data_IF_709657679364
#
_entry.id   IF_709657679364
#
_cell.length_a   1.000
_cell.length_b   1.000
_cell.length_c   1.000
_cell.angle_alpha   90.00
_cell.angle_beta   90.00
_cell.angle_gamma   90.00
#
_symmetry.space_group_name_H-M   'P 1'
#
loop_
_entity.id
_entity.type
_entity.pdbx_description
1 polymer ?
#
# COMPACT_ATOMS: atom_id res chain seq x y z
N UNK A 1 -3.45 8.05 -8.82
CA UNK A 1 -2.61 8.00 -7.69
C UNK A 1 -2.43 6.76 -7.11
N UNK A 2 -0.99 6.27 -7.02
CA UNK A 2 -0.44 4.82 -6.70
C UNK A 2 -0.07 5.33 -5.18
N UNK A 3 0.54 4.04 -4.90
CA UNK A 3 1.28 3.83 -3.61
C UNK A 3 1.85 2.11 -3.46
N UNK A 4 2.76 2.27 -2.83
CA UNK A 4 3.49 1.13 -2.37
C UNK A 4 3.37 0.10 -0.80
N UNK A 5 2.77 -0.67 -0.66
CA UNK A 5 2.08 -1.25 0.21
C UNK A 5 3.55 -2.26 0.19
N UNK A 6 3.89 -2.60 2.00
CA UNK A 6 4.12 -3.65 2.52
C UNK A 6 3.09 -4.75 2.84
N UNK A 7 2.96 -5.85 2.83
CA UNK A 7 1.92 -6.94 3.14
C UNK A 7 3.08 -8.30 3.01
N UNK A 8 2.59 -9.38 3.86
CA UNK A 8 2.87 -10.52 3.72
C UNK A 8 4.50 -10.62 3.40
N UNK A 9 5.36 -9.65 3.83
CA UNK A 9 6.61 -9.84 3.36
C UNK A 9 7.29 -9.81 2.06
N UNK A 10 6.19 -8.95 1.50
CA UNK A 10 5.99 -8.84 -0.55
C UNK A 10 5.81 -6.93 0.10
N UNK A 11 6.44 -6.10 -1.54
CA UNK A 11 5.64 -5.18 -2.01
C UNK A 11 4.73 -5.22 -3.09
N UNK A 12 3.97 -4.61 -2.47
CA UNK A 12 2.78 -4.39 -3.69
C UNK A 12 2.56 -2.81 -4.38
N UNK A 13 2.78 -2.68 -5.18
CA UNK A 13 1.41 -1.29 -6.10
C UNK A 13 -0.06 -1.57 -5.98
N UNK A 14 -0.18 -0.25 -5.46
CA UNK A 14 -1.83 0.09 -5.42
C UNK A 14 -2.13 1.06 -5.94
N UNK A 15 -3.34 1.47 -5.99
CA UNK A 15 -3.85 2.32 -6.69
C UNK A 15 -5.54 2.51 -6.27
N UNK A 16 -6.05 3.52 -5.77
CA UNK A 16 -7.64 3.49 -5.75
C UNK A 16 -8.51 2.69 -6.52
N UNK A 17 -8.91 1.61 -5.68
CA UNK A 17 -10.20 0.70 -7.01
C UNK A 17 -9.47 -0.20 -7.08
N UNK A 18 -8.66 -0.94 -6.70
CA UNK A 18 -7.52 -1.94 -7.33
C UNK A 18 -8.03 -3.30 -6.39
N UNK A 19 -8.44 -4.37 -7.06
CA UNK A 19 -8.16 -5.57 -6.52
C UNK A 19 -6.76 -5.90 -6.11
N UNK A 20 -6.36 -6.28 -5.04
CA UNK A 20 -5.42 -6.72 -4.77
C UNK A 20 -5.21 -8.55 -4.13
N UNK A 21 -4.06 -9.26 -5.15
CA UNK A 21 -4.01 -10.09 -4.26
C UNK A 21 -2.78 -10.53 -3.63
N UNK A 22 -3.01 -11.18 -2.05
CA UNK A 22 -2.07 -11.17 -1.08
C UNK A 22 -2.53 -12.18 -0.33
N UNK A 23 -1.26 -12.34 0.50
CA UNK A 23 -1.19 -13.99 1.23
C UNK A 23 -1.87 -13.82 1.74
N UNK A 24 -2.33 -15.50 2.92
CA UNK A 24 -3.49 -15.65 3.82
C UNK A 24 -3.06 -14.86 4.65
N UNK A 25 -4.06 -13.54 4.88
CA UNK A 25 -4.18 -13.15 6.55
C UNK A 25 -5.63 -13.61 7.35
N UNK A 26 -5.12 -13.49 8.42
CA UNK A 26 -6.33 -14.04 9.63
C UNK A 26 -7.20 -12.96 9.89
N UNK A 27 -8.14 -12.21 9.05
CA UNK A 27 -8.69 -11.27 8.66
C UNK A 27 -10.31 -11.82 8.26
N UNK A 28 -10.93 -11.13 8.87
CA UNK A 28 -12.76 -11.50 8.55
C UNK A 28 -12.74 -10.88 6.82
N UNK A 29 -13.79 -11.39 6.02
CA UNK A 29 -14.14 -10.75 5.00
C UNK A 29 -14.94 -9.47 5.48
N UNK A 30 -14.72 -8.39 4.57
CA UNK A 30 -15.24 -7.01 4.88
C UNK A 30 -14.63 -6.54 6.25
N UNK A 31 -13.36 -7.00 6.32
CA UNK A 31 -12.27 -6.07 7.91
C UNK A 31 -11.82 -4.89 6.76
N UNK A 32 -11.85 -3.84 7.86
CA UNK A 32 -10.99 -2.90 7.26
C UNK A 32 -9.58 -3.40 7.68
N UNK A 33 -8.54 -3.48 7.12
CA UNK A 33 -7.10 -3.53 7.20
C UNK A 33 -6.32 -2.36 6.26
N UNK A 34 -5.35 -2.28 7.78
CA UNK A 34 -4.16 -1.12 7.26
C UNK A 34 -3.22 -1.59 7.14
N UNK A 35 -2.71 -1.37 5.45
CA UNK A 35 -1.35 -1.84 5.38
C UNK A 35 -0.07 -0.60 5.54
N UNK A 36 1.08 -1.08 5.87
CA UNK A 36 2.22 0.17 6.14
C UNK A 36 2.65 0.94 4.44
N UNK A 37 2.35 1.85 4.12
CA UNK A 37 2.77 2.16 2.53
C UNK A 37 4.19 2.54 2.68
N UNK A 38 4.67 2.36 1.71
CA UNK A 38 6.34 2.83 1.82
C UNK A 38 6.64 3.96 0.94
N UNK A 39 5.71 4.29 -0.31
CA UNK A 39 6.50 4.82 -1.78
C UNK A 39 4.77 5.42 -2.29
N UNK A 40 4.04 6.72 -1.94
CA UNK A 40 3.43 7.27 -2.14
C UNK A 40 3.39 8.25 -3.65
N UNK A 41 3.17 8.01 -5.04
CA UNK A 41 3.14 8.84 -6.10
C UNK A 41 2.21 9.22 -6.77
N UNK A 42 2.26 10.30 -7.48
CA UNK A 42 1.56 10.87 -8.08
C UNK A 42 1.54 10.13 -9.58
N UNK A 43 0.12 10.31 -10.35
CA UNK A 43 -0.33 9.95 -11.65
C UNK A 43 1.14 10.19 -12.97
N UNK A 44 1.79 11.28 -12.70
CA UNK A 44 2.72 11.59 -13.56
C UNK A 44 4.44 11.70 -13.16
N UNK A 45 4.15 11.10 -11.94
CA UNK A 45 5.77 10.67 -11.10
C UNK A 45 6.18 11.57 -11.32
N UNK A 46 5.83 12.68 -11.11
CA UNK A 46 6.36 14.32 -10.92
C UNK A 46 6.33 14.44 -9.10
N UNK A 47 5.70 14.12 -8.26
CA UNK A 47 5.39 14.22 -6.88
C UNK A 47 5.45 12.99 -5.75
N UNK A 48 6.41 12.26 -5.74
CA UNK A 48 6.64 11.22 -4.85
C UNK A 48 7.19 11.50 -3.37
N UNK A 49 6.80 10.98 -2.81
CA UNK A 49 7.20 10.51 -0.96
C UNK A 49 7.37 9.36 -0.45
N UNK A 50 8.93 9.51 -0.44
CA UNK A 50 9.14 7.53 0.21
C UNK A 50 9.72 8.02 1.44
N UNK A 51 9.14 6.71 2.29
CA UNK A 51 9.30 6.60 3.22
C UNK A 51 10.81 6.31 3.62
N UNK A 52 11.51 7.10 4.92
CA UNK A 52 13.03 6.34 5.20
C UNK A 52 12.59 5.33 6.93
N UNK A 53 12.25 4.35 7.21
CA UNK A 53 12.26 3.30 6.11
C UNK A 53 10.36 3.12 5.85
N UNK A 54 9.61 3.43 6.24
CA UNK A 54 7.97 3.50 6.01
C UNK A 54 7.85 5.46 5.44
N UNK A 55 6.56 5.47 5.12
CA UNK A 55 5.48 6.79 5.36
C UNK A 55 4.71 6.51 6.44
N UNK A 56 4.70 7.87 7.29
CA UNK A 56 3.95 7.78 8.54
C UNK A 56 2.39 7.60 8.19
N UNK A 57 1.46 7.31 6.89
CA UNK A 57 0.82 7.23 6.53
C UNK A 57 0.66 5.58 6.80
N UNK A 58 -0.92 5.17 7.26
CA UNK A 58 -1.40 3.92 6.87
C UNK A 58 -2.40 3.82 5.98
N UNK A 59 -2.73 3.07 5.05
CA UNK A 59 -3.56 2.84 4.14
C UNK A 59 -4.53 1.78 4.21
#
# INVERSE_FOLDING_TARGET
>A
MYRVVKTGGKQFLVHEGMELTVDLMKVKKSDQVKFDCLLKFDDEGKTFELGAPLLKDKV
#
